data_IF_005335659696
#
_entry.id   IF_005335659696
#
_cell.length_a   1.000
_cell.length_b   1.000
_cell.length_c   1.000
_cell.angle_alpha   90.00
_cell.angle_beta   90.00
_cell.angle_gamma   90.00
#
_symmetry.space_group_name_H-M   'P 1'
#
loop_
_entity.id
_entity.type
_entity.pdbx_description
1 polymer ?
#
# COMPACT_ATOMS: atom_id res chain seq x y z
N UNK A 1 18.38 -3.68 -18.18
CA UNK A 1 17.81 -3.96 -16.76
C UNK A 1 16.18 -3.45 -17.12
N UNK A 2 15.00 -4.67 -16.62
CA UNK A 2 14.06 -4.45 -16.55
C UNK A 2 13.01 -3.01 -15.92
N UNK A 3 12.24 -2.36 -16.76
CA UNK A 3 11.63 -0.75 -16.14
C UNK A 3 10.43 -1.73 -15.33
N UNK A 4 10.39 -0.82 -13.66
CA UNK A 4 9.25 -1.37 -12.81
C UNK A 4 9.10 0.42 -12.46
N UNK A 5 8.30 0.52 -11.92
CA UNK A 5 7.07 1.75 -11.49
C UNK A 5 6.58 1.50 -10.41
N UNK A 6 6.82 2.08 -9.27
CA UNK A 6 6.48 1.84 -7.93
C UNK A 6 5.20 2.79 -7.63
N UNK A 7 4.00 2.10 -7.23
CA UNK A 7 3.02 3.31 -6.59
C UNK A 7 2.97 2.70 -5.26
N UNK A 8 3.49 3.04 -4.09
CA UNK A 8 3.29 3.25 -2.79
C UNK A 8 2.41 4.10 -1.94
N UNK A 9 1.95 4.41 -0.73
CA UNK A 9 1.61 5.08 0.26
C UNK A 9 0.17 3.65 0.94
N UNK A 10 -0.99 4.78 1.33
CA UNK A 10 -1.72 4.41 2.30
C UNK A 10 -2.93 3.80 1.51
N UNK A 11 -3.99 2.77 2.36
CA UNK A 11 -4.82 1.78 1.76
C UNK A 11 -5.92 3.35 1.44
N UNK A 12 -6.81 3.11 0.27
CA UNK A 12 -8.21 3.60 -0.33
C UNK A 12 -7.36 5.10 -0.71
N UNK A 13 -6.67 5.53 -0.79
CA UNK A 13 -6.40 6.91 -2.44
C UNK A 13 -6.24 6.66 -4.41
N UNK A 14 -7.21 5.44 -4.40
CA UNK A 14 -7.22 5.05 -5.80
C UNK A 14 -5.79 4.44 -6.23
N UNK A 15 -4.61 3.89 -5.34
CA UNK A 15 -3.41 3.49 -6.10
C UNK A 15 -3.70 1.87 -7.36
N UNK A 16 -4.55 1.30 -6.83
CA UNK A 16 -5.24 -0.09 -7.61
C UNK A 16 -5.77 0.45 -8.87
N UNK A 17 -6.62 1.64 -9.07
CA UNK A 17 -7.23 2.07 -10.01
C UNK A 17 -6.70 2.42 -10.71
N UNK A 18 -5.40 3.60 -10.91
CA UNK A 18 -4.46 4.20 -11.52
C UNK A 18 -3.11 3.14 -11.60
N UNK A 19 -2.69 2.54 -11.15
CA UNK A 19 -1.85 1.00 -11.78
C UNK A 19 -2.60 0.38 -12.59
N UNK A 20 -3.69 0.14 -12.57
CA UNK A 20 -4.98 -0.71 -13.69
C UNK A 20 -4.64 -0.23 -15.21
N UNK A 21 -5.21 1.31 -14.82
CA UNK A 21 -5.20 2.41 -16.04
C UNK A 21 -3.59 2.66 -16.80
N UNK A 22 -2.96 2.35 -15.87
CA UNK A 22 -1.56 2.76 -16.66
C UNK A 22 -1.17 1.31 -17.26
N UNK A 23 -1.29 0.19 -16.66
CA UNK A 23 -1.10 -1.13 -17.56
C UNK A 23 -2.28 -1.37 -18.52
N UNK A 24 -3.43 -0.69 -18.96
CA UNK A 24 -3.49 -1.29 -19.86
C UNK A 24 -3.13 0.38 -21.05
N UNK A 25 -3.06 1.32 -20.24
CA UNK A 25 -2.59 2.65 -21.47
C UNK A 25 -1.65 2.47 -22.17
N UNK A 26 -0.82 1.75 -21.19
CA UNK A 26 1.22 1.36 -21.64
C UNK A 26 1.12 -0.28 -22.04
N UNK A 27 0.17 -0.76 -21.99
CA UNK A 27 0.55 -2.06 -22.35
C UNK A 27 1.76 -2.97 -21.40
N UNK A 28 1.33 -2.50 -19.88
CA UNK A 28 2.58 -2.67 -19.25
C UNK A 28 2.17 -4.32 -18.24
N UNK A 29 2.57 -4.82 -17.40
CA UNK A 29 2.15 -6.17 -16.72
C UNK A 29 1.75 -5.14 -15.60
N UNK A 30 0.90 -5.34 -14.83
CA UNK A 30 0.42 -5.12 -13.77
C UNK A 30 1.01 -6.20 -12.14
N UNK A 31 1.38 -5.61 -11.54
CA UNK A 31 1.46 -6.37 -10.31
C UNK A 31 1.15 -6.19 -9.45
N UNK A 32 0.01 -6.48 -8.20
CA UNK A 32 -0.53 -6.36 -7.20
C UNK A 32 -0.22 -6.58 -5.77
N UNK A 33 0.33 -6.20 -5.18
CA UNK A 33 0.85 -6.86 -3.53
C UNK A 33 -0.17 -7.49 -3.13
N UNK A 34 -1.28 -6.48 -2.68
CA UNK A 34 -2.36 -6.75 -1.73
C UNK A 34 -3.47 -8.43 -2.81
N UNK A 35 -2.86 -8.85 -3.90
CA UNK A 35 -3.22 -9.52 -3.97
C UNK A 35 -2.57 -11.34 -3.59
N UNK A 36 -1.40 -11.04 -3.04
CA UNK A 36 -0.22 -12.12 -2.28
C UNK A 36 -0.42 -11.75 -0.95
N UNK A 37 -0.92 -10.80 -0.04
CA UNK A 37 -0.85 -10.27 1.22
C UNK A 37 -0.63 -11.31 1.89
N UNK A 38 -1.64 -12.40 1.77
CA UNK A 38 -1.82 -14.12 2.67
C UNK A 38 -0.57 -14.86 2.25
N UNK A 39 -0.61 -14.66 0.81
CA UNK A 39 0.51 -15.81 0.65
C UNK A 39 2.20 -15.14 1.46
N UNK A 40 2.42 -14.03 1.52
CA UNK A 40 3.30 -13.28 2.03
C UNK A 40 3.57 -13.35 3.26
N UNK A 41 2.23 -13.60 4.30
CA UNK A 41 2.01 -13.70 5.74
C UNK A 41 1.94 -15.35 6.15
N UNK A 42 1.86 -15.84 5.46
CA UNK A 42 1.98 -17.26 5.29
C UNK A 42 3.28 -17.81 5.72
N UNK A 43 4.00 -17.31 3.91
CA UNK A 43 5.27 -17.85 4.07
C UNK A 43 6.18 -17.24 5.10
N UNK A 44 5.91 -16.09 5.52
CA UNK A 44 6.90 -15.44 6.57
C UNK A 44 6.76 -16.16 7.85
N UNK A 45 5.24 -16.54 8.17
CA UNK A 45 4.78 -17.21 9.49
C UNK A 45 5.42 -18.72 9.51
N UNK A 46 5.65 -19.64 8.48
CA UNK A 46 6.76 -20.34 8.19
C UNK A 46 8.25 -20.61 8.30
N UNK A 47 8.56 -19.27 8.00
CA UNK A 47 10.22 -19.17 8.11
C UNK A 47 10.58 -18.37 9.50
N UNK A 48 9.31 -17.90 10.27
CA UNK A 48 9.72 -18.04 11.22
C UNK A 48 9.96 -16.14 11.72
N UNK A 49 9.25 -15.51 10.63
CA UNK A 49 9.64 -13.91 10.74
C UNK A 49 8.43 -13.56 11.89
N UNK A 50 9.05 -12.88 12.74
CA UNK A 50 8.35 -12.80 13.73
C UNK A 50 7.08 -12.05 14.08
N UNK A 51 6.69 -10.77 12.81
CA UNK A 51 5.47 -10.00 13.08
C UNK A 51 4.54 -10.65 11.65
N UNK A 52 4.93 -11.36 10.97
CA UNK A 52 4.45 -12.35 10.23
C UNK A 52 3.57 -13.62 10.45
N UNK A 53 4.70 -14.27 11.65
CA UNK A 53 3.82 -14.93 12.09
C UNK A 53 2.81 -15.17 13.65
N UNK A 54 3.15 -13.48 14.02
CA UNK A 54 1.92 -12.81 14.98
C UNK A 54 0.86 -12.76 14.21
N UNK A 55 1.07 -11.36 13.39
CA UNK A 55 -0.51 -11.74 12.24
C UNK A 55 -1.29 -13.20 12.22
N UNK A 56 -0.23 -13.66 11.50
CA UNK A 56 -1.33 -14.79 11.16
C UNK A 56 -1.95 -15.61 12.35
N UNK A 57 -1.78 -15.63 13.08
CA UNK A 57 -2.42 -16.08 14.31
C UNK A 57 -3.33 -15.21 14.73
N UNK A 58 -3.75 -13.87 14.36
CA UNK A 58 -4.38 -12.98 15.10
C UNK A 58 -5.85 -12.92 14.65
N UNK A 59 -6.67 -12.86 16.09
CA UNK A 59 -8.07 -12.53 15.77
C UNK A 59 -8.35 -11.48 14.71
N UNK A 60 -9.54 -10.67 14.56
CA UNK A 60 -9.97 -9.27 14.37
C UNK A 60 -9.82 -8.62 15.40
N UNK A 61 -10.07 -9.68 16.75
CA UNK A 61 -9.93 -8.23 18.02
C UNK A 61 -8.52 -7.85 18.47
N UNK A 62 -7.63 -8.89 17.93
CA UNK A 62 -6.50 -9.03 18.67
C UNK A 62 -5.19 -8.39 17.34
N UNK A 63 -6.20 -7.38 15.95
CA UNK A 63 -6.11 -6.66 15.06
C UNK A 63 -6.31 -5.27 15.70
N UNK A 64 -7.74 -5.34 15.10
CA UNK A 64 -8.41 -4.12 15.40
C UNK A 64 -8.63 -3.04 17.06
N UNK A 65 -8.77 -4.00 17.51
CA UNK A 65 -9.23 -3.20 18.58
C UNK A 65 -7.95 -2.69 19.81
N UNK A 66 -6.39 -2.79 19.23
CA UNK A 66 -5.46 -2.56 19.53
C UNK A 66 -5.15 -0.81 19.56
N UNK A 67 -4.12 -0.33 20.20
CA UNK A 67 -3.97 1.25 19.97
C UNK A 67 -3.56 1.57 18.87
N UNK A 68 -4.03 2.23 17.75
CA UNK A 68 -3.68 2.48 16.14
C UNK A 68 -2.28 2.86 16.20
N UNK A 69 -1.02 3.22 17.07
CA UNK A 69 -0.34 3.79 17.05
C UNK A 69 0.68 2.16 16.98
N UNK A 70 0.33 1.26 17.54
CA UNK A 70 0.80 0.39 17.51
C UNK A 70 0.48 -0.49 16.62
N UNK A 71 -0.37 -0.95 16.04
CA UNK A 71 -1.07 -1.39 14.67
C UNK A 71 -0.04 -0.89 13.38
N UNK A 72 -0.03 1.06 13.29
CA UNK A 72 0.85 1.26 12.20
C UNK A 72 2.14 0.74 12.80
N UNK A 73 3.04 1.38 14.11
CA UNK A 73 4.68 0.65 13.63
C UNK A 73 4.38 -0.64 13.30
N UNK A 74 3.91 -1.56 13.68
CA UNK A 74 3.52 -3.55 13.78
C UNK A 74 3.51 -3.40 11.59
N UNK A 75 2.42 -2.72 11.29
CA UNK A 75 2.33 -2.85 9.89
C UNK A 75 3.74 -2.23 9.28
N UNK A 76 4.16 -1.64 9.62
CA UNK A 76 5.34 -1.32 8.93
C UNK A 76 6.56 -1.96 8.81
N UNK A 77 6.98 -2.64 10.22
CA UNK A 77 7.57 -3.54 10.27
C UNK A 77 7.21 -5.10 9.31
N UNK A 78 6.22 -5.57 9.41
CA UNK A 78 5.44 -7.12 8.79
C UNK A 78 5.51 -6.07 7.42
N UNK A 79 5.54 -4.49 6.66
CA UNK A 79 6.17 -4.71 5.01
C UNK A 79 8.00 -4.73 5.07
N UNK A 80 8.31 -4.71 5.83
CA UNK A 80 10.11 -4.99 6.22
C UNK A 80 10.11 -6.47 6.36
N UNK A 81 9.23 -7.32 6.57
CA UNK A 81 9.55 -8.56 6.94
C UNK A 81 9.51 -9.05 5.63
N UNK A 82 7.81 -8.80 4.65
CA UNK A 82 7.85 -9.34 3.90
C UNK A 82 8.50 -8.87 2.47
N UNK A 83 9.27 -7.51 2.34
CA UNK A 83 9.42 -6.88 0.92
C UNK A 83 10.65 -7.64 0.02
N UNK A 84 11.25 -8.85 1.02
CA UNK A 84 11.94 -9.78 0.07
C UNK A 84 11.43 -10.63 -0.94
N UNK A 85 10.09 -11.25 -0.29
CA UNK A 85 8.98 -11.85 -0.96
C UNK A 85 8.57 -11.35 -2.04
N UNK A 86 8.10 -10.08 -2.14
CA UNK A 86 7.76 -9.07 -2.91
C UNK A 86 8.73 -8.71 -4.55
N UNK A 87 9.76 -8.71 -3.73
CA UNK A 87 11.36 -8.53 -4.77
C UNK A 87 11.30 -9.94 -5.64
N UNK A 88 11.24 -11.05 -4.99
CA UNK A 88 11.35 -12.32 -5.77
C UNK A 88 9.86 -12.42 -6.41
N UNK A 89 9.17 -12.28 -6.19
CA UNK A 89 7.80 -12.43 -7.41
C UNK A 89 8.08 -11.55 -8.35
N UNK A 90 8.80 -10.02 -8.70
CA UNK A 90 8.60 -9.09 -9.05
C UNK A 90 9.96 -9.64 -10.48
N UNK A 91 11.09 -10.28 -9.83
CA UNK A 91 11.78 -10.84 -10.30
C UNK A 91 11.76 -12.01 -11.17
N UNK A 92 10.35 -12.68 -10.77
CA UNK A 92 10.29 -13.51 -11.59
C UNK A 92 9.00 -13.57 -12.87
N UNK A 93 8.54 -12.41 -12.92
CA UNK A 93 7.83 -11.94 -13.64
C UNK A 93 8.66 -11.92 -15.40
N UNK A 94 8.87 -13.06 -16.11
CA UNK A 94 9.41 -12.79 -17.12
C UNK A 94 8.60 -12.22 -18.24
N UNK A 95 9.34 -11.05 -18.77
CA UNK A 95 8.82 -10.07 -20.44
C UNK A 95 9.46 -9.02 -20.31
N UNK A 96 10.06 -8.97 -21.28
CA UNK A 96 10.98 -7.58 -21.62
C UNK A 96 9.59 -5.91 -21.48
N UNK A 97 8.88 -6.53 -21.03
CA UNK A 97 7.96 -6.07 -20.96
C UNK A 97 8.08 -4.97 -19.37
N UNK A 98 7.67 -3.27 -19.18
CA UNK A 98 7.60 -3.10 -17.93
C UNK A 98 6.48 -3.19 -17.29
N UNK A 99 6.66 -3.03 -15.95
CA UNK A 99 5.66 -3.14 -15.08
C UNK A 99 5.26 -1.84 -14.32
N UNK A 100 4.23 -2.31 -13.89
CA UNK A 100 3.36 -1.41 -12.55
C UNK A 100 3.08 -1.79 -12.06
N UNK A 101 3.69 -1.63 -10.60
CA UNK A 101 3.57 -2.35 -9.49
C UNK A 101 3.02 -1.53 -8.35
N UNK A 102 1.83 -1.85 -7.87
CA UNK A 102 1.22 -0.93 -6.12
C UNK A 102 0.67 -1.96 -4.87
N UNK A 103 1.11 -1.23 -4.08
CA UNK A 103 0.92 -1.59 -2.46
C UNK A 103 1.56 -0.92 -1.41
N UNK A 104 0.94 -1.34 -0.08
CA UNK A 104 0.99 0.07 0.63
C UNK A 104 2.75 -0.71 1.48
N UNK A 105 3.11 -1.72 1.06
CA UNK A 105 4.16 -2.23 1.24
C UNK A 105 5.95 -1.42 0.42
N UNK A 106 5.49 -0.91 -0.53
CA UNK A 106 6.44 -0.34 -0.95
C UNK A 106 7.00 1.07 0.01
N UNK A 107 7.49 0.84 0.99
CA UNK A 107 7.48 1.96 2.01
C UNK A 107 8.39 3.20 1.19
N UNK A 108 8.60 4.18 1.51
CA UNK A 108 9.55 5.22 0.81
C UNK A 108 10.69 4.68 1.16
N UNK A 109 11.33 4.42 2.35
CA UNK A 109 12.52 4.06 2.64
C UNK A 109 13.44 2.39 2.16
N UNK A 110 12.37 1.85 1.85
CA UNK A 110 12.73 0.31 1.14
C UNK A 110 12.87 0.91 0.03
N UNK A 111 12.22 1.46 -1.02
CA UNK A 111 11.89 2.09 -2.45
C UNK A 111 13.38 3.04 -2.17
N UNK A 112 14.07 3.72 -1.20
CA UNK A 112 15.54 4.24 -1.21
C UNK A 112 16.14 3.50 -0.77
N UNK A 113 16.50 2.45 -0.39
CA UNK A 113 16.90 1.27 0.00
C UNK A 113 17.43 0.12 -1.26
N UNK A 114 16.21 0.01 -2.26
CA UNK A 114 16.25 -0.53 -3.03
C UNK A 114 17.50 -0.03 -4.26
N UNK A 115 17.56 1.13 -4.10
CA UNK A 115 17.96 2.10 -5.31
C UNK A 115 16.82 2.44 -6.49
N UNK A 116 15.58 2.44 -6.02
CA UNK A 116 14.22 3.29 -6.62
C UNK A 116 14.89 4.42 -7.08
N UNK A 117 15.03 4.74 -7.89
CA UNK A 117 14.98 6.11 -8.78
C UNK A 117 13.41 6.91 -8.31
N UNK A 118 13.69 8.54 -8.10
CA UNK A 118 12.62 9.04 -8.36
C UNK A 118 11.77 9.76 -9.36
N UNK A 119 11.95 9.05 -10.67
CA UNK A 119 11.19 8.85 -11.78
C UNK A 119 10.50 7.07 -11.69
N UNK A 120 10.60 6.84 -10.58
CA UNK A 120 10.05 5.46 -10.65
C UNK A 120 9.11 4.77 -9.41
N UNK A 121 9.14 5.55 -8.03
CA UNK A 121 8.19 5.63 -7.34
C UNK A 121 7.49 7.09 -6.64
N UNK A 122 5.48 6.67 -6.79
CA UNK A 122 5.49 7.87 -6.00
C UNK A 122 4.53 7.55 -4.87
N UNK A 123 4.75 7.79 -3.98
CA UNK A 123 3.68 8.21 -2.73
C UNK A 123 2.27 8.35 -2.58
N UNK A 124 1.35 8.08 -3.09
CA UNK A 124 0.20 8.10 -2.91
C UNK A 124 -0.75 8.14 -1.39
N UNK A 125 -1.31 9.39 -1.01
CA UNK A 125 -1.76 9.11 0.36
C UNK A 125 -3.18 9.80 0.27
N UNK A 126 -4.41 9.33 1.10
CA UNK A 126 -5.69 9.78 0.92
C UNK A 126 -5.78 11.36 2.67
N UNK A 127 -6.20 12.33 2.17
CA UNK A 127 -6.78 13.11 3.57
C UNK A 127 -7.25 11.67 4.23
N UNK A 128 -7.43 12.54 6.04
CA UNK A 128 -8.20 12.02 6.65
C UNK A 128 -9.80 11.76 6.45
N UNK A 129 -10.60 13.06 6.33
CA UNK A 129 -11.71 13.02 5.92
C UNK A 129 -11.95 12.41 4.55
N UNK A 130 -11.26 11.89 3.50
CA UNK A 130 -11.47 11.28 2.28
C UNK A 130 -11.74 9.97 2.56
N UNK A 131 -10.10 9.70 3.17
CA UNK A 131 -10.27 8.18 4.23
C UNK A 131 -11.49 7.48 4.79
N UNK A 132 -12.13 8.52 5.79
CA UNK A 132 -13.03 7.82 6.87
C UNK A 132 -14.24 7.77 5.77
N UNK A 133 -14.34 8.46 4.99
CA UNK A 133 -15.80 9.01 3.92
C UNK A 133 -15.44 7.23 3.28
N UNK A 134 -14.44 7.60 2.25
CA UNK A 134 -14.69 5.81 1.37
C UNK A 134 -14.85 4.86 2.43
N UNK A 135 -14.25 4.44 3.34
CA UNK A 135 -14.44 3.51 4.25
C UNK A 135 -15.74 3.34 4.47
N UNK A 136 -16.52 4.70 4.92
CA UNK A 136 -17.75 4.19 6.06
C UNK A 136 -19.15 3.94 4.48
N UNK A 137 -18.64 4.36 3.39
CA UNK A 137 -19.22 3.92 2.22
C UNK A 137 -19.63 3.19 2.12
N UNK A 138 -18.50 1.82 2.04
CA UNK A 138 -18.25 0.63 1.40
C UNK A 138 -18.96 -0.88 2.66
N UNK A 139 -19.97 -1.82 1.60
CA UNK A 139 -20.35 -2.56 2.29
C UNK A 139 -19.28 -3.48 3.22
N UNK A 140 -18.66 -4.17 2.73
CA UNK A 140 -17.32 -4.83 2.53
C UNK A 140 -17.13 -5.28 3.96
N UNK A 141 -16.61 -3.31 4.39
CA UNK A 141 -15.74 -3.14 5.51
C UNK A 141 -16.67 -3.35 7.15
N UNK A 142 -17.79 -3.79 6.93
CA UNK A 142 -18.73 -4.07 7.92
C UNK A 142 -18.63 -5.66 8.05
N UNK A 143 -18.74 -6.11 7.25
CA UNK A 143 -18.84 -7.54 6.73
C UNK A 143 -17.40 -8.30 7.06
N UNK A 144 -16.44 -7.77 7.11
CA UNK A 144 -14.84 -7.81 7.29
C UNK A 144 -14.95 -7.46 8.92
N UNK A 145 -15.42 -6.80 9.10
CA UNK A 145 -15.33 -6.72 11.04
C UNK A 145 -16.51 -7.16 11.43
N UNK A 146 -17.05 -7.94 10.98
CA UNK A 146 -18.12 -8.85 11.80
C UNK A 146 -18.16 -9.98 12.70
N UNK A 147 -16.90 -10.55 12.25
CA UNK A 147 -16.16 -11.56 13.45
C UNK A 147 -15.52 -10.53 14.96
N UNK A 148 -15.40 -8.98 14.94
CA UNK A 148 -15.01 -8.47 16.12
C UNK A 148 -16.01 -8.07 17.07
N UNK A 149 -15.64 -8.06 18.12
CA UNK A 149 -16.63 -7.81 19.46
C UNK A 149 -17.12 -6.75 19.67
N UNK A 150 -16.26 -5.54 19.12
CA UNK A 150 -16.55 -4.05 19.09
C UNK A 150 -16.28 -3.68 17.43
N UNK A 151 -17.60 -3.46 16.89
CA UNK A 151 -17.05 -3.33 14.84
C UNK A 151 -16.92 -1.81 14.47
N UNK A 152 -17.66 -1.23 16.03
CA UNK A 152 -17.51 0.30 15.63
C UNK A 152 -16.14 1.18 16.54
N UNK A 153 -15.54 0.72 17.36
CA UNK A 153 -14.23 0.57 17.98
C UNK A 153 -13.50 0.08 16.92
N UNK A 154 -13.13 -0.91 16.48
CA UNK A 154 -12.29 -1.85 15.45
C UNK A 154 -12.49 -0.86 14.11
N UNK A 155 -13.74 -0.47 13.19
CA UNK A 155 -13.53 0.69 12.58
C UNK A 155 -12.91 2.00 13.16
N UNK A 156 -12.50 2.44 14.32
CA UNK A 156 -12.48 3.88 14.15
C UNK A 156 -10.86 3.71 14.56
N UNK A 157 -10.29 2.43 15.04
CA UNK A 157 -9.18 2.00 15.22
C UNK A 157 -8.53 2.10 13.95
N UNK A 158 -9.43 0.99 13.18
CA UNK A 158 -8.55 0.58 11.95
C UNK A 158 -8.36 2.03 11.34
N UNK A 159 -9.49 3.28 11.01
CA UNK A 159 -9.43 4.50 10.17
C UNK A 159 -7.85 5.22 10.77
N UNK A 160 -8.06 5.56 12.23
CA UNK A 160 -6.91 6.11 12.82
C UNK A 160 -5.81 5.72 12.40
N UNK A 161 -5.60 4.23 12.57
CA UNK A 161 -4.13 3.67 11.77
C UNK A 161 -3.68 4.02 11.12
N UNK A 162 -4.80 3.87 9.37
CA UNK A 162 -4.69 4.57 8.27
C UNK A 162 -4.44 5.28 8.14
N UNK A 163 -4.96 6.64 8.79
CA UNK A 163 -4.05 8.01 9.09
C UNK A 163 -2.80 7.86 9.13
N UNK A 164 -2.46 7.66 11.06
CA UNK A 164 -1.37 6.96 10.98
C UNK A 164 -0.18 6.81 9.90
N UNK A 165 -0.48 5.99 9.38
CA UNK A 165 0.21 5.35 8.11
C UNK A 165 0.40 6.14 7.15
N UNK A 166 -0.47 7.10 6.49
CA UNK A 166 -0.67 7.52 5.58
C UNK A 166 0.58 9.26 6.16
N UNK A 167 0.20 9.83 6.89
CA UNK A 167 1.13 10.64 7.67
C UNK A 167 2.43 10.14 7.79
N UNK A 168 2.66 9.17 7.95
CA UNK A 168 4.11 8.04 8.18
C UNK A 168 4.85 8.45 6.96
N UNK A 169 4.16 7.49 6.13
CA UNK A 169 4.95 7.51 4.69
C UNK A 169 4.52 9.05 4.10
N UNK A 170 4.14 9.84 3.74
CA UNK A 170 3.92 10.77 2.91
C UNK A 170 5.11 12.20 3.72
N UNK A 171 5.50 11.96 5.22
CA UNK A 171 6.43 12.19 5.71
C UNK A 171 8.04 11.97 5.26
N UNK A 172 7.84 10.59 5.27
CA UNK A 172 9.03 9.60 4.71
C UNK A 172 9.60 10.30 3.40
N UNK A 173 8.26 9.83 2.38
CA UNK A 173 8.23 10.26 0.81
C UNK A 173 9.36 11.73 0.62
N UNK A 174 8.92 12.85 1.45
CA UNK A 174 9.41 14.10 1.22
C UNK A 174 10.51 14.24 1.70
N UNK A 175 10.53 13.32 2.95
CA UNK A 175 12.43 13.78 3.36
C UNK A 175 13.27 13.02 2.69
N UNK A 176 12.91 12.12 1.50
CA UNK A 176 13.59 11.09 0.79
C UNK A 176 13.88 11.70 -0.43
N UNK A 177 13.00 12.94 -0.96
CA UNK A 177 12.96 13.76 -1.91
C UNK A 177 12.12 12.80 -2.87
N UNK A 178 11.03 12.01 -2.67
CA UNK A 178 10.35 11.33 -3.60
C UNK A 178 9.36 11.91 -3.77
N UNK A 179 8.22 11.48 -5.15
CA UNK A 179 7.21 12.83 -5.27
C UNK A 179 6.12 12.21 -4.54
N UNK A 180 5.00 12.59 -3.99
CA UNK A 180 3.83 12.52 -3.32
C UNK A 180 2.74 13.05 -4.20
N UNK A 181 1.88 12.74 -3.99
CA UNK A 181 -0.01 12.56 -4.47
C UNK A 181 -0.59 12.62 -3.49
N UNK A 182 -1.33 13.49 -2.73
CA UNK A 182 -2.43 13.78 -1.49
C UNK A 182 -3.78 13.68 -2.94
N UNK A 183 -4.71 12.84 -2.08
CA UNK A 183 -5.92 12.48 -2.76
C UNK A 183 -7.11 13.17 -1.80
N UNK A 184 -7.82 14.52 -1.83
CA UNK A 184 -8.95 14.79 -1.49
C UNK A 184 -10.19 14.99 -1.53
N UNK A 185 -10.31 13.84 -3.03
CA UNK A 185 -11.50 13.97 -3.84
C UNK A 185 -11.77 15.25 -4.45
N UNK A 186 -11.09 16.00 -4.46
CA UNK A 186 -11.55 17.36 -5.51
C UNK A 186 -11.01 16.67 -7.23
N UNK A 187 -9.96 16.50 -7.16
CA UNK A 187 -9.29 15.50 -8.60
C UNK A 187 -10.17 14.19 -9.01
N UNK A 188 -10.27 14.59 -10.30
CA UNK A 188 -10.81 12.90 -10.72
C UNK A 188 -9.40 12.02 -10.72
N UNK A 189 -10.14 10.75 -11.40
CA UNK A 189 -8.84 10.26 -11.11
C UNK A 189 -8.17 9.92 -12.77
N UNK A 190 -8.76 10.72 -13.05
CA UNK A 190 -7.84 10.86 -14.91
C UNK A 190 -6.64 11.92 -14.77
N UNK A 191 -6.95 13.20 -13.79
CA UNK A 191 -6.21 14.17 -13.49
C UNK A 191 -5.43 13.11 -12.15
N UNK A 192 -5.30 12.36 -11.69
CA UNK A 192 -4.25 12.04 -10.72
C UNK A 192 -3.90 11.04 -11.70
N UNK A 193 -3.75 10.32 -12.39
CA UNK A 193 -3.20 9.42 -13.70
C UNK A 193 -2.35 10.62 -14.25
N UNK A 194 -2.80 11.83 -14.88
CA UNK A 194 -2.13 12.54 -15.55
C UNK A 194 -0.75 13.26 -14.72
N UNK A 195 -0.55 13.20 -13.37
CA UNK A 195 -0.19 13.65 -12.25
C UNK A 195 1.24 12.47 -12.21
N UNK A 196 0.56 11.21 -12.38
CA UNK A 196 1.18 10.00 -11.94
C UNK A 196 2.15 9.97 -13.27
N UNK A 197 1.88 9.98 -14.44
CA UNK A 197 2.74 9.88 -15.71
C UNK A 197 3.12 10.81 -15.90
N UNK A 198 3.33 11.99 -15.34
CA UNK A 198 4.58 13.18 -15.27
C UNK A 198 5.75 12.52 -14.06
N UNK A 199 5.27 12.28 -13.05
CA UNK A 199 5.89 12.09 -12.38
C UNK A 199 7.38 10.80 -13.28
N UNK A 200 6.47 9.74 -13.69
CA UNK A 200 7.18 8.76 -14.45
C UNK A 200 7.40 8.95 -15.57
N UNK A 201 7.49 9.92 -16.18
CA UNK A 201 7.93 10.30 -17.42
C UNK A 201 7.22 9.31 -18.60
N UNK A 202 6.07 8.98 -18.52
CA UNK A 202 5.44 8.42 -19.89
C UNK A 202 5.14 9.54 -20.98
N UNK A 203 5.42 9.00 -21.82
CA UNK A 203 5.18 9.81 -23.13
C UNK A 203 3.86 9.01 -24.10
#
# INVERSE_FOLDING_TARGET
MRQIYYIGGSPCCGKSTVAELIAKKYNFQYFKVDDLLEVYINKGAKLGKPLLSKISEMSLDKIWLREPEVQNLEEQYIYNEMFEFILEDLNKLNNDVPIITEGAAFLPNLMSKSGVGKSNYICIVPTNEFQYEKYSQRPWVMQYLEGCSNKELAFENWMKRDYLFADTVLKEALKLGYSTLVVDGKRTIDENLDIIEEVFKFK
#
